data_IF_808849975738
#
_entry.id   IF_808849975738
#
_cell.length_a   1.000
_cell.length_b   1.000
_cell.length_c   1.000
_cell.angle_alpha   90.00
_cell.angle_beta   90.00
_cell.angle_gamma   90.00
#
_symmetry.space_group_name_H-M   'P 1'
#
loop_
_entity.id
_entity.type
_entity.pdbx_description
1 polymer ?
#
# COMPACT_ATOMS: atom_id res chain seq x y z
N UNK A 1 11.94 47.93 21.30
CA UNK A 1 11.73 47.87 20.40
C UNK A 1 12.80 46.58 20.28
N UNK A 2 11.99 45.09 20.17
CA UNK A 2 12.91 43.94 20.10
C UNK A 2 13.52 43.87 18.78
N UNK A 3 14.44 43.56 18.45
CA UNK A 3 14.87 43.31 17.19
C UNK A 3 14.68 41.43 16.84
N UNK A 4 14.04 41.08 17.13
CA UNK A 4 13.62 39.64 16.97
C UNK A 4 12.10 39.16 16.72
N UNK A 5 11.36 39.89 16.23
CA UNK A 5 10.00 39.75 15.98
C UNK A 5 9.73 40.15 14.26
N UNK A 6 11.09 40.08 13.49
CA UNK A 6 10.43 40.16 12.20
C UNK A 6 10.81 38.20 11.86
N UNK A 7 9.56 37.78 11.79
CA UNK A 7 9.44 36.74 10.87
C UNK A 7 9.84 37.21 9.24
N UNK A 8 10.74 35.94 8.99
CA UNK A 8 11.88 35.99 7.63
C UNK A 8 10.65 36.08 6.92
N UNK A 9 10.74 37.31 5.56
CA UNK A 9 9.90 37.53 4.57
C UNK A 9 9.24 36.09 3.95
N UNK A 10 8.47 35.49 3.92
CA UNK A 10 7.87 34.46 2.93
C UNK A 10 8.55 35.19 1.40
N UNK A 11 9.45 33.93 0.72
CA UNK A 11 10.17 34.52 0.06
C UNK A 11 9.38 34.92 -1.27
N UNK A 12 8.86 36.05 -1.99
CA UNK A 12 7.72 36.18 -2.94
C UNK A 12 7.77 35.62 -4.23
N UNK A 13 6.68 35.21 -4.59
CA UNK A 13 6.20 34.36 -5.52
C UNK A 13 6.65 34.46 -6.78
N UNK A 14 7.66 34.75 -7.41
CA UNK A 14 7.88 34.21 -9.17
C UNK A 14 7.41 33.41 -9.83
N UNK A 15 5.69 33.34 -10.36
CA UNK A 15 5.56 33.00 -11.24
C UNK A 15 6.23 31.85 -12.14
N UNK A 16 7.23 32.93 -13.02
CA UNK A 16 7.92 32.27 -13.87
C UNK A 16 8.93 31.36 -13.94
N UNK A 17 9.72 31.68 -12.46
CA UNK A 17 10.55 30.90 -11.57
C UNK A 17 10.07 29.69 -11.14
N UNK A 18 8.85 29.43 -10.45
CA UNK A 18 8.52 28.60 -9.60
C UNK A 18 7.21 27.68 -11.32
N UNK A 19 7.04 28.44 -12.34
CA UNK A 19 6.53 27.53 -13.22
C UNK A 19 7.87 26.66 -14.15
N UNK A 20 9.07 27.30 -14.04
CA UNK A 20 10.05 26.67 -14.53
C UNK A 20 10.18 25.70 -13.59
N UNK A 21 10.62 26.05 -12.44
CA UNK A 21 11.14 24.78 -11.17
C UNK A 21 9.69 23.44 -11.35
N UNK A 22 8.46 23.93 -11.58
CA UNK A 22 7.79 22.78 -11.59
C UNK A 22 8.23 21.58 -12.80
N UNK A 23 8.33 22.72 -14.33
CA UNK A 23 8.44 21.75 -15.23
C UNK A 23 9.79 20.82 -15.32
N UNK A 24 10.50 21.22 -14.83
CA UNK A 24 11.88 20.66 -14.34
C UNK A 24 11.85 19.36 -13.26
N UNK A 25 10.91 19.76 -12.24
CA UNK A 25 10.74 18.79 -11.31
C UNK A 25 9.80 17.58 -12.15
N UNK A 26 9.17 18.43 -12.81
CA UNK A 26 7.57 16.59 -13.69
C UNK A 26 8.80 16.24 -14.59
N UNK A 27 9.78 16.95 -15.63
CA UNK A 27 10.37 16.02 -16.20
C UNK A 27 11.35 15.27 -15.44
N UNK A 28 12.01 15.33 -14.52
CA UNK A 28 12.82 14.34 -13.81
C UNK A 28 12.62 13.45 -13.45
N UNK A 29 11.15 13.78 -12.38
CA UNK A 29 10.62 12.63 -12.08
C UNK A 29 9.92 11.91 -13.03
N UNK A 30 9.35 12.56 -14.35
CA UNK A 30 8.69 11.46 -15.61
C UNK A 30 9.83 10.44 -15.81
N UNK A 31 11.11 10.74 -15.89
CA UNK A 31 12.44 9.93 -16.62
C UNK A 31 13.08 9.09 -15.79
N UNK A 32 12.18 8.70 -15.00
CA UNK A 32 12.77 7.82 -13.71
C UNK A 32 11.64 6.74 -14.32
N UNK A 33 12.15 5.11 -14.09
CA UNK A 33 11.49 4.58 -13.96
C UNK A 33 10.48 4.12 -12.93
N UNK A 34 9.22 3.51 -12.59
CA UNK A 34 8.14 3.15 -11.48
C UNK A 34 9.18 2.73 -10.01
N UNK A 35 9.84 2.51 -10.48
CA UNK A 35 10.21 1.63 -9.11
C UNK A 35 11.66 2.29 -8.43
N UNK A 36 12.09 3.23 -10.06
CA UNK A 36 13.22 4.80 -9.55
C UNK A 36 12.00 5.47 -8.36
N UNK A 37 11.29 6.14 -8.90
CA UNK A 37 10.33 6.82 -8.33
C UNK A 37 9.88 6.47 -6.88
N UNK A 38 9.72 4.97 -7.04
CA UNK A 38 8.86 4.83 -5.51
C UNK A 38 9.91 4.88 -5.08
N UNK A 39 11.33 4.46 -5.01
CA UNK A 39 12.20 4.35 -3.86
C UNK A 39 13.26 5.78 -4.05
N UNK A 40 12.69 6.57 -4.95
CA UNK A 40 12.71 8.00 -4.68
C UNK A 40 12.44 8.71 -3.85
N UNK A 41 10.45 8.69 -3.96
CA UNK A 41 10.06 9.18 -2.87
C UNK A 41 10.42 8.88 -1.26
N UNK A 42 10.74 7.41 -1.11
CA UNK A 42 10.95 6.54 0.00
C UNK A 42 12.40 7.67 0.62
N UNK A 43 13.31 7.65 -0.25
CA UNK A 43 14.28 8.81 -0.08
C UNK A 43 14.28 9.94 0.23
N UNK A 44 13.32 10.22 -0.68
CA UNK A 44 12.85 11.73 0.05
C UNK A 44 12.23 11.95 1.80
N UNK A 45 11.36 11.16 1.75
CA UNK A 45 10.59 10.51 3.15
C UNK A 45 11.86 10.75 4.20
N UNK A 46 12.99 10.14 3.91
CA UNK A 46 13.98 9.96 5.17
C UNK A 46 14.63 11.02 4.94
N UNK A 47 14.77 11.61 3.77
CA UNK A 47 16.14 12.66 4.05
C UNK A 47 15.69 14.20 3.54
N UNK A 48 14.19 14.41 3.52
CA UNK A 48 13.80 15.87 3.67
C UNK A 48 13.99 16.25 5.04
N UNK A 49 13.91 15.54 6.22
CA UNK A 49 13.94 15.98 8.10
C UNK A 49 15.29 15.32 7.55
N UNK A 50 16.73 15.34 7.74
CA UNK A 50 17.52 14.29 8.23
C UNK A 50 18.15 14.66 9.85
N UNK A 51 17.91 15.39 10.10
CA UNK A 51 17.98 15.43 11.77
C UNK A 51 17.01 14.91 12.66
N UNK A 52 15.48 14.78 12.05
CA UNK A 52 14.48 14.59 12.86
C UNK A 52 14.91 12.42 12.25
N UNK A 53 15.45 12.60 11.30
CA UNK A 53 15.49 11.07 10.81
C UNK A 53 16.42 9.96 11.52
N UNK A 54 17.17 11.08 11.57
CA UNK A 54 18.66 10.49 12.11
C UNK A 54 18.56 9.90 13.72
N UNK A 55 17.20 11.04 14.58
CA UNK A 55 17.06 10.70 16.03
C UNK A 55 15.75 9.71 15.73
N UNK A 56 15.16 9.11 14.72
CA UNK A 56 14.22 8.01 15.07
C UNK A 56 14.86 6.57 14.39
N UNK A 57 16.27 6.51 13.72
CA UNK A 57 16.79 5.66 13.59
C UNK A 57 16.96 4.77 14.37
N UNK A 58 17.41 5.29 15.60
CA UNK A 58 17.97 4.39 17.06
C UNK A 58 16.76 3.67 17.52
N UNK A 59 15.50 4.23 17.53
CA UNK A 59 13.93 4.13 17.88
C UNK A 59 13.58 2.85 17.29
N UNK A 60 13.78 3.13 15.38
CA UNK A 60 13.46 2.17 14.41
C UNK A 60 14.17 0.75 14.38
N UNK A 61 15.23 0.72 15.06
CA UNK A 61 15.89 -0.23 15.19
C UNK A 61 15.58 -1.57 16.09
N UNK A 62 14.94 -0.63 16.96
CA UNK A 62 14.37 -1.73 17.98
C UNK A 62 13.02 -2.58 17.43
N UNK A 63 12.71 -2.20 16.39
CA UNK A 63 11.28 -3.07 15.70
C UNK A 63 11.79 -4.22 14.94
N UNK A 64 13.42 -4.37 15.08
CA UNK A 64 13.92 -5.32 13.90
C UNK A 64 14.03 -6.54 14.36
N UNK A 65 13.96 -6.60 15.90
CA UNK A 65 13.49 -7.86 17.03
C UNK A 65 12.48 -8.51 16.76
N UNK A 66 11.30 -7.70 16.68
CA UNK A 66 10.24 -8.40 16.33
C UNK A 66 9.36 -8.83 14.75
N UNK A 67 10.53 -8.83 14.39
CA UNK A 67 10.02 -9.10 12.77
C UNK A 67 11.48 -10.90 12.61
N UNK A 68 10.31 -11.86 12.11
CA UNK A 68 10.63 -12.80 11.61
C UNK A 68 12.22 -13.31 10.67
N UNK A 69 12.64 -13.67 10.89
CA UNK A 69 13.97 -14.27 10.42
C UNK A 69 14.31 -15.73 10.63
N UNK A 70 14.32 -16.40 9.57
CA UNK A 70 15.10 -17.80 9.93
C UNK A 70 16.42 -17.79 10.45
N UNK A 71 16.91 -19.04 11.60
CA UNK A 71 17.99 -18.85 12.77
C UNK A 71 19.09 -18.73 11.89
N UNK A 72 19.04 -19.86 10.85
CA UNK A 72 20.31 -19.76 9.62
C UNK A 72 20.11 -19.52 8.63
N UNK A 73 19.55 -18.68 7.66
CA UNK A 73 19.21 -19.40 6.14
C UNK A 73 19.76 -20.20 5.30
N UNK A 74 21.35 -20.55 5.66
CA UNK A 74 21.69 -21.64 5.47
C UNK A 74 21.70 -23.31 5.41
N UNK A 75 21.66 -23.64 6.87
CA UNK A 75 21.21 -24.52 7.37
C UNK A 75 19.71 -25.02 6.87
N UNK A 76 19.76 -25.91 5.65
CA UNK A 76 18.69 -26.44 4.98
C UNK A 76 17.74 -27.10 5.62
N UNK A 77 17.95 -28.05 6.62
CA UNK A 77 17.55 -29.24 7.39
C UNK A 77 16.77 -28.11 8.59
N UNK A 78 17.49 -27.21 9.42
CA UNK A 78 16.79 -26.33 10.22
C UNK A 78 15.79 -25.10 10.03
N UNK A 79 16.25 -24.58 8.76
CA UNK A 79 15.36 -23.71 7.86
C UNK A 79 13.79 -24.38 7.48
N UNK A 80 13.75 -25.52 7.02
CA UNK A 80 12.89 -26.10 6.89
C UNK A 80 11.99 -26.66 7.75
N UNK A 81 12.67 -26.85 8.96
CA UNK A 81 12.07 -26.93 9.60
C UNK A 81 11.23 -25.93 10.75
N UNK A 82 11.88 -25.12 10.81
CA UNK A 82 11.36 -23.88 11.06
C UNK A 82 10.18 -23.28 10.37
N UNK A 83 9.99 -23.29 8.68
CA UNK A 83 9.31 -23.25 8.03
C UNK A 83 7.67 -24.21 8.39
N UNK A 84 8.04 -25.49 8.77
CA UNK A 84 7.07 -26.48 9.11
C UNK A 84 6.07 -26.00 10.44
N UNK A 85 7.11 -25.73 11.03
CA UNK A 85 6.59 -25.39 12.71
C UNK A 85 5.97 -24.15 12.73
N UNK A 86 6.21 -22.95 11.26
CA UNK A 86 5.15 -21.86 11.67
C UNK A 86 3.60 -21.78 11.53
N UNK A 87 3.17 -21.22 12.52
CA UNK A 87 1.83 -21.39 13.12
C UNK A 87 0.84 -19.38 12.71
N UNK A 88 1.19 -19.18 11.14
CA UNK A 88 0.76 -17.97 11.17
C UNK A 88 -0.69 -17.74 11.63
N UNK A 89 -0.56 -16.29 12.21
CA UNK A 89 -2.02 -15.93 12.46
C UNK A 89 -2.54 -14.52 12.22
N UNK A 90 -3.51 -14.05 12.73
CA UNK A 90 -3.53 -12.04 12.05
C UNK A 90 -3.85 -11.83 13.87
N UNK A 91 -3.25 -10.59 13.94
CA UNK A 91 -3.56 -9.84 15.62
C UNK A 91 -4.03 -8.28 14.79
N UNK A 92 -5.40 -8.12 15.33
CA UNK A 92 -5.73 -6.63 14.58
C UNK A 92 -5.44 -6.07 15.84
N UNK A 93 -4.73 -4.60 15.21
CA UNK A 93 -4.62 -3.39 15.76
C UNK A 93 -5.51 -2.51 16.31
N UNK A 94 -6.20 -2.37 17.52
CA UNK A 94 -7.12 -2.00 18.11
C UNK A 94 -6.55 -0.06 19.05
N UNK A 95 -5.51 -0.43 19.05
CA UNK A 95 -4.92 0.82 20.07
C UNK A 95 -3.57 1.37 19.23
N UNK A 96 -3.69 2.63 20.25
CA UNK A 96 -2.58 4.14 19.03
C UNK A 96 -1.58 3.67 19.18
N UNK A 97 -1.32 2.79 20.13
CA UNK A 97 0.52 2.75 20.05
C UNK A 97 0.90 2.08 19.37
N UNK A 98 0.05 0.58 19.40
CA UNK A 98 0.29 -0.21 18.57
C UNK A 98 0.10 0.22 17.50
N UNK A 99 -0.75 1.07 16.70
CA UNK A 99 -0.97 1.79 15.35
C UNK A 99 0.00 2.60 15.06
N UNK A 100 0.95 3.10 16.12
CA UNK A 100 2.31 3.74 15.48
C UNK A 100 3.13 3.01 14.93
N UNK A 101 3.40 1.77 16.49
CA UNK A 101 4.22 0.84 15.73
C UNK A 101 4.36 -0.15 14.23
N UNK A 102 2.72 -0.07 14.12
CA UNK A 102 2.72 -0.93 13.18
C UNK A 102 3.17 -0.13 12.17
N UNK A 103 2.50 1.74 11.89
CA UNK A 103 3.11 2.13 10.88
C UNK A 103 4.44 2.62 10.69
N UNK A 104 5.40 2.21 11.82
CA UNK A 104 7.08 2.52 11.97
C UNK A 104 7.78 1.60 11.45
N UNK A 105 7.17 -0.13 11.72
CA UNK A 105 7.19 -1.08 11.25
C UNK A 105 6.97 -0.96 9.03
N UNK A 106 6.22 -0.97 8.80
CA UNK A 106 5.47 -0.28 7.10
C UNK A 106 6.92 0.53 6.81
N UNK A 107 7.31 1.77 7.73
CA UNK A 107 7.85 2.27 6.76
C UNK A 107 9.28 1.80 6.35
N UNK A 108 9.53 0.31 7.86
CA UNK A 108 10.99 -0.07 7.55
C UNK A 108 11.01 -1.15 6.23
N UNK A 109 9.58 -2.00 5.90
CA UNK A 109 9.44 -3.04 5.42
C UNK A 109 9.28 -2.64 4.06
N UNK A 110 8.43 -1.59 3.90
CA UNK A 110 7.73 -1.19 2.64
C UNK A 110 8.28 0.01 1.77
N UNK A 111 8.64 -0.70 0.32
CA UNK A 111 9.23 0.17 -0.34
C UNK A 111 8.35 1.56 -0.93
N UNK A 112 6.55 1.36 -0.87
CA UNK A 112 6.17 2.72 -0.97
C UNK A 112 6.28 3.90 0.49
N UNK A 113 6.25 4.69 -0.16
CA UNK A 113 6.15 5.85 0.80
C UNK A 113 4.44 5.84 2.07
N UNK A 114 4.90 6.44 2.83
CA UNK A 114 3.19 5.97 3.80
C UNK A 114 1.84 7.61 3.79
N UNK A 115 1.31 7.10 3.16
CA UNK A 115 0.01 7.99 2.83
C UNK A 115 -1.37 7.59 4.05
N UNK A 116 -1.73 7.99 4.68
CA UNK A 116 -3.06 7.71 5.53
C UNK A 116 -3.77 8.17 4.80
N UNK A 117 -4.83 7.00 4.70
CA UNK A 117 -5.84 6.72 4.01
C UNK A 117 -7.06 7.62 4.63
N UNK A 118 -7.75 8.26 4.22
CA UNK A 118 -8.97 8.60 4.46
C UNK A 118 -10.32 7.18 4.61
N UNK A 119 -11.10 7.99 5.88
CA UNK A 119 -12.27 6.48 5.51
C UNK A 119 -12.27 5.16 6.61
N UNK A 120 -12.61 4.07 6.62
CA UNK A 120 -12.07 2.82 7.26
C UNK A 120 -10.53 3.01 6.97
N UNK A 121 -10.27 2.13 8.16
CA UNK A 121 -9.34 1.63 8.26
C UNK A 121 -8.83 0.55 9.38
N UNK A 122 -8.47 -0.48 8.72
CA UNK A 122 -7.75 -2.07 9.73
C UNK A 122 -6.54 -2.06 9.58
N UNK A 123 -5.62 -1.93 10.78
CA UNK A 123 -3.96 -2.35 10.43
C UNK A 123 -4.46 -3.68 11.07
N UNK A 124 -3.27 -4.81 10.58
CA UNK A 124 -3.00 -6.51 11.01
C UNK A 124 -1.46 -6.44 10.82
N UNK A 125 -1.16 -7.07 11.80
CA UNK A 125 0.11 -8.02 11.96
C UNK A 125 -0.04 -9.37 11.60
N UNK A 126 0.56 -9.72 10.98
CA UNK A 126 0.58 -11.10 10.57
C UNK A 126 1.66 -11.82 11.30
N UNK A 127 1.41 -12.74 12.31
CA UNK A 127 2.53 -13.07 13.50
C UNK A 127 2.45 -14.35 13.52
N UNK A 128 3.49 -14.89 13.87
CA UNK A 128 3.50 -16.32 14.26
C UNK A 128 3.60 -16.34 15.61
N UNK A 129 2.79 -17.83 16.06
CA UNK A 129 2.22 -18.25 17.33
C UNK A 129 3.59 -18.78 18.12
N UNK A 130 4.04 -19.67 17.48
CA UNK A 130 5.65 -20.21 17.66
C UNK A 130 6.45 -19.70 18.49
N UNK A 131 7.17 -18.03 17.60
CA UNK A 131 7.81 -17.42 17.91
C UNK A 131 7.28 -15.78 18.36
N UNK A 132 6.23 -15.38 18.23
CA UNK A 132 5.87 -14.53 18.68
C UNK A 132 5.79 -12.96 17.33
N UNK A 133 7.24 -13.38 16.39
CA UNK A 133 7.56 -12.63 15.70
C UNK A 133 6.08 -12.29 14.11
N UNK A 134 6.47 -11.30 13.71
CA UNK A 134 5.72 -10.67 12.70
C UNK A 134 6.32 -11.00 11.27
N UNK A 135 5.65 -11.70 10.80
CA UNK A 135 5.72 -12.07 9.30
C UNK A 135 5.54 -11.15 8.54
N UNK A 136 3.91 -10.42 8.57
CA UNK A 136 4.22 -9.36 7.63
C UNK A 136 2.75 -8.53 8.44
N UNK A 137 2.37 -7.58 7.32
CA UNK A 137 1.59 -6.40 7.15
C UNK A 137 0.66 -6.20 6.83
N UNK A 138 -0.96 -5.98 6.77
CA UNK A 138 -1.93 -5.48 6.32
C UNK A 138 -2.69 -4.39 6.56
N UNK A 139 -3.14 -3.55 5.69
CA UNK A 139 -3.87 -2.64 6.18
C UNK A 139 -5.18 -2.51 5.10
N UNK A 140 -6.33 -2.35 5.24
CA UNK A 140 -7.44 -3.00 5.05
C UNK A 140 -8.19 -0.80 4.90
N UNK A 141 -8.46 -0.88 3.60
CA UNK A 141 -9.56 0.92 3.89
C UNK A 141 -10.44 0.61 3.15
N UNK A 142 -11.08 2.00 2.86
CA UNK A 142 -12.40 1.73 2.28
C UNK A 142 -12.08 1.68 0.59
N UNK A 143 -13.29 0.71 0.24
CA UNK A 143 -12.66 0.46 -1.17
C UNK A 143 -13.25 1.80 -2.02
N UNK A 144 -12.23 1.89 -2.91
CA UNK A 144 -12.30 2.79 -4.20
C UNK A 144 -13.75 2.63 -4.88
N UNK A 145 -14.06 4.17 -4.94
CA UNK A 145 -15.32 4.63 -5.54
C UNK A 145 -15.94 4.15 -6.71
N UNK A 146 -14.81 3.94 -7.91
CA UNK A 146 -14.76 3.24 -9.23
C UNK A 146 -13.56 2.60 -9.59
N UNK A 147 -13.72 1.77 -9.98
CA UNK A 147 -12.83 0.69 -10.27
C UNK A 147 -13.40 -0.40 -11.87
N UNK A 148 -13.45 0.38 -12.40
CA UNK A 148 -13.59 -0.33 -13.62
C UNK A 148 -14.28 -2.07 -14.24
N UNK A 149 -12.90 -2.43 -13.96
CA UNK A 149 -12.21 -4.07 -14.37
C UNK A 149 -13.45 -4.76 -12.55
N UNK A 150 -13.49 -3.88 -11.34
CA UNK A 150 -13.84 -4.65 -10.46
C UNK A 150 -15.50 -4.54 -10.72
N UNK A 151 -15.51 -3.54 -11.04
CA UNK A 151 -17.02 -2.96 -11.21
C UNK A 151 -18.03 -3.36 -11.99
N UNK A 152 -17.48 -4.13 -13.10
CA UNK A 152 -17.39 -4.93 -14.68
C UNK A 152 -18.19 -6.27 -14.21
N UNK A 153 -16.95 -6.65 -13.45
CA UNK A 153 -16.58 -8.37 -12.72
C UNK A 153 -17.55 -8.87 -11.13
N UNK A 154 -18.70 -7.50 -10.57
CA UNK A 154 -19.55 -7.51 -9.86
C UNK A 154 -21.17 -7.59 -10.88
N UNK A 155 -20.79 -6.79 -12.14
CA UNK A 155 -22.18 -6.20 -12.23
C UNK A 155 -22.20 -5.29 -11.60
N UNK A 156 -21.44 -4.58 -10.92
CA UNK A 156 -21.97 -2.77 -10.14
C UNK A 156 -22.50 -1.67 -11.57
N UNK A 157 -24.13 -1.06 -11.41
CA UNK A 157 -24.14 0.26 -11.91
C UNK A 157 -23.65 1.05 -10.84
N UNK A 158 -23.91 2.24 -11.28
CA UNK A 158 -23.78 3.46 -10.23
C UNK A 158 -24.53 3.34 -9.22
N UNK A 159 -26.13 2.96 -9.33
CA UNK A 159 -27.37 2.86 -8.53
C UNK A 159 -27.14 1.69 -7.76
N UNK A 160 -27.41 0.88 -8.31
CA UNK A 160 -26.67 -0.38 -7.25
C UNK A 160 -25.69 -0.59 -6.47
N UNK A 161 -24.46 -0.24 -6.88
CA UNK A 161 -23.24 -0.36 -6.16
C UNK A 161 -23.20 0.65 -4.48
N UNK A 162 -24.15 1.80 -4.74
CA UNK A 162 -24.13 2.95 -3.25
C UNK A 162 -25.33 2.44 -2.62
N UNK A 163 -26.63 1.80 -3.22
CA UNK A 163 -27.68 1.14 -2.86
C UNK A 163 -28.02 0.58 -2.04
N UNK A 164 -28.17 0.70 -0.34
CA UNK A 164 -27.74 -0.21 1.11
C UNK A 164 -26.33 -0.13 1.12
N UNK A 165 -25.38 0.89 0.79
CA UNK A 165 -24.08 1.05 1.32
C UNK A 165 -23.34 -0.51 0.76
N UNK A 166 -24.07 -1.12 -0.17
CA UNK A 166 -23.21 -2.24 -0.91
C UNK A 166 -21.50 -2.21 -1.31
N UNK A 167 -20.93 -0.77 -1.30
CA UNK A 167 -19.84 -0.64 -1.95
C UNK A 167 -18.95 -0.86 -0.14
N UNK A 168 -19.03 -0.73 0.94
CA UNK A 168 -19.40 -1.06 2.48
C UNK A 168 -18.74 -2.48 2.65
N UNK A 169 -19.24 -3.31 1.32
CA UNK A 169 -18.91 -4.83 2.32
C UNK A 169 -18.01 -5.40 0.99
N UNK A 170 -17.48 -4.17 0.38
CA UNK A 170 -15.70 -4.55 -0.02
C UNK A 170 -14.93 -3.96 0.56
N UNK A 171 -13.74 -4.24 0.35
CA UNK A 171 -12.13 -3.59 1.17
C UNK A 171 -11.50 -3.24 0.16
N UNK A 172 -10.50 -2.75 0.40
CA UNK A 172 -9.18 -2.39 -0.34
C UNK A 172 -8.31 -2.72 0.48
N UNK A 173 -7.68 -3.63 0.17
CA UNK A 173 -6.02 -3.76 0.73
C UNK A 173 -5.12 -2.39 0.17
N UNK A 174 -4.64 -2.07 1.11
CA UNK A 174 -3.40 -0.84 1.05
C UNK A 174 -2.21 -0.88 0.99
N UNK A 175 -2.09 -1.85 2.07
CA UNK A 175 -1.17 -2.57 2.00
C UNK A 175 -0.99 -4.08 1.88
N UNK A 176 0.09 -4.54 1.76
CA UNK A 176 0.49 -6.26 1.86
C UNK A 176 1.57 -6.41 1.49
N UNK A 177 2.28 -6.37 2.68
CA UNK A 177 4.17 -6.62 2.71
C UNK A 177 4.15 -7.60 3.46
N UNK A 178 5.47 -8.45 3.32
CA UNK A 178 5.90 -9.23 4.33
C UNK A 178 7.80 -8.98 4.60
N UNK A 179 7.46 -9.66 5.51
CA UNK A 179 9.80 -9.26 6.15
C UNK A 179 10.31 -9.99 4.79
N UNK A 180 11.27 -9.15 4.86
CA UNK A 180 12.74 -10.75 4.51
C UNK A 180 13.50 -10.55 5.21
N UNK A 181 13.99 -11.97 4.94
CA UNK A 181 14.16 -12.89 3.67
C UNK A 181 13.02 -13.75 3.39
N UNK A 182 11.54 -13.60 4.39
CA UNK A 182 10.41 -14.57 4.31
C UNK A 182 10.15 -14.44 3.03
N UNK A 183 10.02 -12.75 2.36
CA UNK A 183 9.51 -12.50 1.18
C UNK A 183 10.04 -13.14 -0.07
N UNK A 184 11.45 -13.41 -0.11
CA UNK A 184 12.20 -13.88 -1.62
C UNK A 184 12.47 -15.35 -1.46
N UNK A 185 12.71 -15.79 -0.43
CA UNK A 185 13.06 -16.81 -0.11
C UNK A 185 11.91 -17.75 -0.08
N UNK A 186 10.71 -17.54 0.38
CA UNK A 186 9.55 -18.32 1.33
C UNK A 186 8.35 -18.12 0.62
N UNK A 187 8.14 -17.06 -0.80
CA UNK A 187 6.89 -16.65 -0.72
C UNK A 187 5.84 -16.00 0.34
N UNK A 188 6.82 -15.44 0.80
CA UNK A 188 5.99 -14.48 2.23
C UNK A 188 4.63 -13.72 1.40
N UNK A 189 4.94 -13.17 0.83
CA UNK A 189 4.16 -11.90 -0.09
C UNK A 189 2.90 -12.40 0.01
N UNK A 190 3.14 -14.03 -0.31
CA UNK A 190 1.77 -15.03 -0.70
C UNK A 190 0.86 -15.21 0.66
N UNK A 191 1.28 -15.95 1.40
CA UNK A 191 1.08 -16.30 2.97
C UNK A 191 0.58 -14.52 3.57
N UNK A 192 1.21 -13.53 3.36
CA UNK A 192 0.72 -12.46 3.98
C UNK A 192 -0.95 -11.75 3.19
N UNK A 193 -0.77 -11.97 2.01
CA UNK A 193 -2.12 -11.64 0.97
C UNK A 193 -3.24 -12.26 1.45
N UNK A 194 -2.71 -13.94 1.55
CA UNK A 194 -4.17 -15.04 1.93
C UNK A 194 -4.55 -14.68 3.44
N UNK A 195 -3.78 -13.89 3.98
CA UNK A 195 -4.18 -13.44 5.56
C UNK A 195 -5.34 -12.55 5.35
N UNK A 196 -4.66 -11.72 4.78
CA UNK A 196 -5.64 -10.66 4.32
C UNK A 196 -7.22 -11.07 4.37
N UNK A 197 -7.72 -12.46 4.08
CA UNK A 197 -9.09 -12.74 4.49
C UNK A 197 -9.12 -13.63 5.42
N UNK A 198 -8.44 -13.63 6.19
CA UNK A 198 -8.74 -14.31 7.54
C UNK A 198 -10.29 -14.34 8.25
N UNK A 199 -10.39 -15.51 8.37
CA UNK A 199 -12.14 -15.37 9.39
C UNK A 199 -11.56 -14.18 10.39
N UNK A 200 -10.33 -14.13 10.99
CA UNK A 200 -10.75 -13.13 12.54
C UNK A 200 -10.28 -11.58 11.68
N UNK A 201 -10.37 -11.87 10.09
CA UNK A 201 -10.68 -10.19 9.55
C UNK A 201 -11.85 -9.67 9.68
N UNK A 202 -12.54 -10.97 8.71
CA UNK A 202 -13.48 -10.70 8.21
C UNK A 202 -14.59 -10.47 9.83
N UNK A 203 -14.59 -11.28 10.73
CA UNK A 203 -15.25 -11.26 12.11
C UNK A 203 -14.80 -9.53 12.81
N UNK A 204 -13.81 -9.01 12.80
CA UNK A 204 -13.51 -7.76 13.33
C UNK A 204 -14.12 -6.30 12.03
N UNK A 205 -13.88 -6.84 10.91
CA UNK A 205 -14.93 -5.79 9.93
C UNK A 205 -16.37 -6.05 10.24
N UNK A 206 -17.25 -6.98 10.76
CA UNK A 206 -18.25 -6.89 11.11
C UNK A 206 -18.43 -6.40 11.88
N UNK A 207 -17.84 -6.59 13.20
CA UNK A 207 -17.91 -6.14 14.74
C UNK A 207 -17.93 -4.64 14.76
N UNK A 208 -16.89 -4.24 14.10
CA UNK A 208 -16.51 -2.72 13.79
C UNK A 208 -17.64 -1.29 12.85
N UNK A 209 -17.65 -2.36 11.78
CA UNK A 209 -18.68 -1.69 10.82
C UNK A 209 -19.87 -2.05 10.43
N UNK A 210 -20.15 -3.23 10.85
CA UNK A 210 -21.86 -3.39 11.46
C UNK A 210 -21.83 -4.37 9.68
N UNK A 211 -20.81 -4.12 8.83
CA UNK A 211 -21.28 -4.61 7.25
C UNK A 211 -20.23 -6.10 7.26
N UNK A 212 -20.84 -7.33 6.44
CA UNK A 212 -20.25 -8.81 5.92
C UNK A 212 -19.72 -8.18 5.25
N UNK A 213 -17.96 -8.53 4.98
CA UNK A 213 -17.05 -8.69 4.44
C UNK A 213 -17.17 -9.44 2.98
N UNK A 214 -17.60 -8.85 2.11
CA UNK A 214 -17.99 -9.97 0.76
C UNK A 214 -16.40 -9.83 0.09
N UNK A 215 -15.90 -9.26 0.12
CA UNK A 215 -14.45 -9.49 -0.97
C UNK A 215 -13.38 -8.34 -0.24
N UNK A 216 -11.65 -8.91 -0.24
CA UNK A 216 -10.89 -7.79 -0.06
C UNK A 216 -10.31 -7.56 -1.67
N UNK A 217 -10.28 -6.59 -2.46
CA UNK A 217 -9.56 -5.68 -3.70
C UNK A 217 -8.14 -5.55 -3.39
N UNK A 218 -7.46 -5.86 -3.81
CA UNK A 218 -5.77 -4.86 -3.99
C UNK A 218 -5.24 -4.68 -5.67
N UNK A 219 -4.07 -4.07 -5.50
CA UNK A 219 -3.86 -3.36 -6.98
C UNK A 219 -2.16 -3.94 -6.74
N UNK A 220 -1.77 -4.01 -7.90
CA UNK A 220 -0.19 -3.91 -8.22
C UNK A 220 -0.13 -3.00 -9.17
N UNK A 221 1.22 -2.03 -8.41
CA UNK A 221 1.66 -1.51 -9.33
C UNK A 221 2.99 -1.91 -10.70
N UNK A 222 3.32 -3.04 -10.18
CA UNK A 222 3.36 -4.21 -11.21
C UNK A 222 2.73 -4.54 -12.55
N UNK A 223 1.59 -4.43 -12.73
CA UNK A 223 0.64 -4.95 -13.77
C UNK A 223 -0.24 -5.91 -13.18
N UNK A 224 0.06 -7.32 -14.11
CA UNK A 224 -0.62 -8.39 -13.67
C UNK A 224 0.96 -9.52 -13.25
N UNK A 225 1.54 -9.35 -12.76
CA UNK A 225 3.02 -9.67 -12.82
C UNK A 225 3.27 -9.32 -11.05
N UNK A 226 2.83 -9.75 -10.25
CA UNK A 226 2.76 -9.57 -8.75
C UNK A 226 2.75 -10.52 -8.16
N UNK A 227 3.15 -10.53 -6.55
CA UNK A 227 2.92 -12.01 -5.77
C UNK A 227 1.58 -12.01 -5.46
N UNK A 228 0.78 -11.46 -6.00
CA UNK A 228 -0.93 -12.20 -5.95
C UNK A 228 -0.97 -13.10 -7.11
N UNK A 229 -0.42 -13.78 -8.05
CA UNK A 229 -0.71 -14.51 -8.86
C UNK A 229 -0.84 -15.56 -8.39
N UNK A 230 -1.10 -16.48 -8.57
CA UNK A 230 -1.74 -18.20 -8.40
C UNK A 230 -1.66 -18.04 -6.86
N UNK A 231 -2.21 -17.44 -6.05
CA UNK A 231 -2.69 -17.04 -4.91
C UNK A 231 -4.47 -18.18 -5.03
N UNK A 232 -5.05 -18.96 -4.20
CA UNK A 232 -6.45 -19.69 -4.77
C UNK A 232 -7.11 -18.69 -4.07
N UNK A 233 -6.79 -17.45 -3.28
CA UNK A 233 -8.00 -16.85 -2.42
C UNK A 233 -7.88 -15.38 -3.56
N UNK A 234 -7.26 -14.84 -4.17
CA UNK A 234 -7.21 -13.88 -5.56
C UNK A 234 -7.51 -14.23 -6.57
N UNK A 235 -8.46 -13.71 -7.52
CA UNK A 235 -8.54 -13.70 -8.99
C UNK A 235 -8.08 -12.17 -9.52
N UNK A 236 -7.27 -12.22 -10.59
CA UNK A 236 -6.99 -12.10 -11.64
C UNK A 236 -7.90 -10.89 -12.55
N UNK A 237 -8.29 -9.74 -12.35
CA UNK A 237 -9.58 -9.16 -12.56
C UNK A 237 -8.99 -8.39 -13.86
N UNK A 238 -7.30 -8.04 -14.43
CA UNK A 238 -7.21 -7.50 -15.47
C UNK A 238 -6.17 -6.19 -14.84
N UNK A 239 -6.30 -5.30 -15.70
CA UNK A 239 -5.58 -3.55 -15.48
C UNK A 239 -6.71 -2.65 -15.54
N UNK A 240 -6.33 -1.80 -14.37
CA UNK A 240 -6.55 -0.47 -14.07
C UNK A 240 -7.19 0.39 -15.51
N UNK A 241 -7.80 1.15 -15.87
CA UNK A 241 -8.16 1.84 -16.91
C UNK A 241 -7.06 2.71 -16.69
N UNK A 242 -7.07 3.74 -15.15
CA UNK A 242 -6.04 4.47 -15.12
C UNK A 242 -4.62 4.68 -15.08
N UNK A 243 -3.86 5.28 -15.53
CA UNK A 243 -2.68 5.25 -15.87
C UNK A 243 -1.67 5.94 -14.54
N UNK A 244 -0.88 5.48 -14.08
CA UNK A 244 -0.15 6.10 -12.76
C UNK A 244 0.56 7.56 -13.50
N UNK A 245 -0.18 8.42 -12.36
CA UNK A 245 0.07 10.04 -12.51
C UNK A 245 1.79 10.20 -11.70
N UNK A 246 2.67 10.44 -12.60
CA UNK A 246 3.72 11.24 -11.68
C UNK A 246 3.23 12.20 -11.11
N UNK A 247 3.70 12.65 -9.66
CA UNK A 247 2.95 13.69 -9.05
C UNK A 247 4.51 14.49 -8.45
N UNK A 248 4.49 15.81 -8.37
CA UNK A 248 5.68 16.50 -8.18
C UNK A 248 6.06 16.64 -7.08
N UNK A 249 7.23 16.54 -6.41
CA UNK A 249 7.79 16.76 -5.32
C UNK A 249 7.07 17.42 -4.22
N UNK A 250 6.93 17.15 -3.00
CA UNK A 250 6.13 17.57 -2.05
C UNK A 250 6.48 19.28 -1.87
N UNK A 251 7.88 19.39 -2.07
CA UNK A 251 8.13 21.41 -2.14
C UNK A 251 7.74 21.80 -2.84
N UNK A 252 7.73 21.39 -3.97
CA UNK A 252 7.37 21.77 -5.37
C UNK A 252 5.71 22.17 -5.28
N UNK A 253 5.26 21.08 -4.96
CA UNK A 253 3.17 20.94 -4.52
C UNK A 253 2.71 21.92 -3.76
N UNK A 254 3.90 22.31 -2.31
CA UNK A 254 3.38 23.02 -1.18
C UNK A 254 3.15 24.72 -1.75
N UNK A 255 4.41 25.13 -2.67
CA UNK A 255 4.44 26.37 -3.05
C UNK A 255 2.97 26.54 -4.21
N UNK A 256 3.30 25.66 -5.05
CA UNK A 256 1.88 25.71 -5.88
C UNK A 256 0.60 25.56 -5.34
N UNK A 257 0.04 24.88 -4.32
CA UNK A 257 -0.66 24.68 -3.39
C UNK A 257 -1.36 26.15 -2.61
N UNK A 258 -0.63 26.69 -2.43
CA UNK A 258 -0.81 27.76 -1.33
C UNK A 258 -1.13 29.20 -2.45
N UNK A 259 -0.10 29.04 -3.80
CA UNK A 259 -0.79 29.95 -5.04
C UNK A 259 -2.08 29.68 -5.48
N UNK A 260 -2.56 28.21 -5.63
CA UNK A 260 -4.01 27.95 -6.07
C UNK A 260 -4.71 28.46 -5.24
N UNK A 261 -4.59 28.18 -4.06
CA UNK A 261 -5.71 28.85 -2.83
C UNK A 261 -5.04 30.19 -2.48
N UNK A 262 -4.83 31.12 -3.39
CA UNK A 262 -4.75 32.13 -3.24
C UNK A 262 -5.44 33.00 -4.62
N UNK A 263 -4.55 32.33 -5.62
CA UNK A 263 -4.97 33.00 -6.74
C UNK A 263 -6.38 32.68 -7.25
N UNK A 264 -7.18 31.03 -7.19
CA UNK A 264 -8.01 30.75 -7.72
C UNK A 264 -8.98 30.12 -6.47
N UNK A 265 -9.28 30.91 -5.46
CA UNK A 265 -9.75 30.69 -4.54
C UNK A 265 -10.74 30.10 -4.39
N UNK A 266 -12.13 30.46 -5.48
CA UNK A 266 -13.17 29.54 -5.78
C UNK A 266 -13.25 28.20 -6.24
N UNK A 267 -12.45 28.49 -7.94
CA UNK A 267 -12.26 27.10 -8.21
C UNK A 267 -11.60 26.10 -6.95
N UNK A 268 -10.75 26.37 -6.41
CA UNK A 268 -9.89 25.41 -5.39
C UNK A 268 -11.24 24.77 -4.46
N UNK A 269 -11.96 26.21 -3.74
CA UNK A 269 -13.44 25.65 -3.03
C UNK A 269 -14.16 24.41 -3.72
N UNK A 270 -14.90 24.88 -5.16
CA UNK A 270 -15.24 24.31 -5.66
C UNK A 270 -14.50 22.57 -5.89
N UNK A 271 -13.43 22.53 -5.82
CA UNK A 271 -12.91 21.17 -5.93
C UNK A 271 -12.72 20.62 -4.74
N UNK A 272 -12.50 20.86 -3.68
CA UNK A 272 -11.87 20.44 -2.53
C UNK A 272 -12.98 20.33 -1.49
N UNK A 273 -14.53 21.02 -1.96
CA UNK A 273 -15.73 20.97 -1.36
C UNK A 273 -15.91 19.52 -1.22
N UNK A 274 -16.85 18.97 -0.26
CA UNK A 274 -17.31 17.34 0.83
C UNK A 274 -18.95 17.96 -0.24
N UNK A 275 -18.49 16.59 -1.09
CA UNK A 275 -20.02 16.25 -1.77
C UNK A 275 -21.29 16.22 -0.89
N UNK A 276 -22.31 16.19 -0.96
CA UNK A 276 -23.46 16.72 -0.14
C UNK A 276 -23.96 15.18 -0.48
N UNK A 277 -24.62 14.58 0.77
CA UNK A 277 -24.80 13.43 1.13
C UNK A 277 -23.64 12.11 0.72
N UNK A 278 -22.39 12.67 1.05
CA UNK A 278 -21.66 11.45 1.91
C UNK A 278 -20.54 12.16 2.80
N UNK A 279 -21.04 11.00 3.58
CA UNK A 279 -20.15 11.41 5.08
C UNK A 279 -18.48 11.12 4.75
N UNK A 280 -17.67 12.37 5.16
CA UNK A 280 -16.50 12.15 4.94
C UNK A 280 -15.67 13.08 4.17
N UNK A 281 -14.22 12.85 4.46
CA UNK A 281 -13.66 14.22 3.79
C UNK A 281 -13.44 13.86 2.06
N UNK A 282 -13.63 14.96 1.63
CA UNK A 282 -13.21 14.54 0.00
C UNK A 282 -12.17 14.05 -0.49
N UNK A 283 -12.41 12.63 -1.37
CA UNK A 283 -11.18 11.97 -1.60
C UNK A 283 -10.47 12.61 -2.65
N UNK A 284 -9.73 12.37 -3.32
CA UNK A 284 -8.39 12.85 -3.98
C UNK A 284 -8.22 13.82 -4.37
N UNK A 285 -8.37 14.94 -3.44
CA UNK A 285 -7.95 16.38 -3.38
C UNK A 285 -6.62 16.86 -3.78
N UNK A 286 -5.61 16.27 -3.49
CA UNK A 286 -4.50 16.66 -3.99
C UNK A 286 -4.47 16.32 -5.00
N UNK A 287 -4.80 15.27 -5.96
CA UNK A 287 -4.70 14.83 -7.66
C UNK A 287 -5.71 16.28 -7.99
N UNK A 288 -6.30 16.90 -7.80
CA UNK A 288 -7.30 17.75 -7.86
C UNK A 288 -6.43 19.27 -8.26
N UNK A 289 -6.22 18.93 -7.30
CA UNK A 289 -5.25 20.57 -6.98
C UNK A 289 -4.18 20.41 -7.92
N UNK A 290 -3.43 19.14 -8.34
CA UNK A 290 -2.14 19.25 -9.28
C UNK A 290 -2.66 19.41 -10.74
N UNK A 291 -3.88 18.64 -10.73
CA UNK A 291 -4.42 19.10 -12.08
C UNK A 291 -5.04 20.59 -12.34
N UNK A 292 -4.82 21.29 -11.30
CA UNK A 292 -5.39 22.76 -11.34
C UNK A 292 -3.98 23.37 -11.70
N UNK A 293 -2.97 23.33 -11.11
CA UNK A 293 -1.58 23.29 -11.14
C UNK A 293 -1.23 23.36 -12.35
N UNK A 294 -1.59 21.79 -12.96
CA UNK A 294 -1.28 21.73 -14.84
C UNK A 294 -1.90 22.78 -15.54
N UNK A 295 -3.08 23.02 -15.57
CA UNK A 295 -4.07 23.69 -15.97
C UNK A 295 -3.62 25.44 -16.10
N UNK A 296 -2.88 25.74 -14.87
CA UNK A 296 -2.66 26.88 -14.87
C UNK A 296 -1.21 27.32 -15.44
N UNK A 297 -0.36 25.87 -15.39
CA UNK A 297 1.26 26.32 -16.10
C UNK A 297 1.04 25.86 -17.65
N UNK A 298 0.16 25.82 -18.40
CA UNK A 298 -0.20 25.24 -19.67
C UNK A 298 0.61 24.09 -19.80
N UNK A 299 0.47 23.20 -19.09
CA UNK A 299 1.07 21.60 -19.42
C UNK A 299 -0.19 20.50 -19.55
N UNK A 300 -0.57 19.46 -20.24
CA UNK A 300 -1.38 18.37 -20.27
C UNK A 300 -0.55 17.32 -19.31
N UNK A 301 -1.37 16.81 -17.77
CA UNK A 301 -0.84 15.99 -17.73
C UNK A 301 -1.32 14.80 -18.69
N UNK A 302 -1.30 14.68 -19.35
CA UNK A 302 -0.62 13.60 -20.19
C UNK A 302 0.44 13.51 -20.17
N UNK A 303 1.30 14.16 -20.60
CA UNK A 303 2.40 13.93 -20.61
C UNK A 303 3.72 13.03 -19.45
N UNK A 304 2.55 13.26 -18.28
CA UNK A 304 3.78 12.93 -17.13
C UNK A 304 3.20 12.01 -16.64
N UNK A 305 2.26 10.62 -17.22
CA UNK A 305 1.35 9.98 -17.17
C UNK A 305 2.51 8.65 -17.89
N UNK A 306 2.50 7.93 -16.24
CA UNK A 306 3.00 6.16 -16.83
C UNK A 306 2.64 5.32 -17.73
N UNK A 307 3.07 4.76 -18.39
CA UNK A 307 2.12 4.02 -19.52
C UNK A 307 1.34 2.87 -18.66
N UNK A 308 1.86 2.38 -17.82
CA UNK A 308 2.00 1.49 -16.44
C UNK A 308 0.19 1.60 -16.07
N UNK A 309 -0.63 0.44 -16.17
CA UNK A 309 -1.69 0.34 -15.51
C UNK A 309 -1.37 -0.81 -14.08
N UNK A 310 -2.30 -0.80 -13.39
CA UNK A 310 -2.09 -1.49 -12.33
C UNK A 310 -3.18 -2.72 -12.30
N UNK A 311 -2.09 -3.90 -12.27
CA UNK A 311 -3.43 -5.23 -12.29
C UNK A 311 -3.86 -4.96 -10.87
N UNK A 312 -5.24 -5.69 -11.15
CA UNK A 312 -6.31 -5.59 -10.20
C UNK A 312 -6.90 -6.91 -9.62
N UNK A 313 -6.67 -7.12 -8.53
CA UNK A 313 -6.98 -8.71 -7.89
C UNK A 313 -8.27 -8.57 -6.58
N UNK A 314 -8.61 -9.42 -6.45
CA UNK A 314 -10.08 -9.40 -5.91
C UNK A 314 -10.17 -11.17 -5.26
N UNK A 315 -10.33 -11.17 -4.18
CA UNK A 315 -10.38 -11.87 -3.47
C UNK A 315 -12.33 -11.85 -2.65
N UNK A 316 -12.89 -12.74 -3.08
CA UNK A 316 -14.39 -13.30 -3.35
C UNK A 316 -14.49 -14.08 -2.32
N UNK A 317 -15.06 -13.98 -1.04
CA UNK A 317 -15.02 -14.82 -0.25
C UNK A 317 -16.01 -15.96 -0.39
N UNK A 318 -17.25 -15.08 -0.79
CA UNK A 318 -18.74 -15.87 -1.00
C UNK A 318 -18.78 -16.15 -2.39
N UNK A 319 -19.46 -17.57 -2.94
CA UNK A 319 -19.92 -17.79 -4.52
C UNK A 319 -21.01 -16.97 -4.99
N UNK A 320 -21.90 -16.69 -3.85
CA UNK A 320 -22.96 -15.87 -4.83
C UNK A 320 -22.42 -14.23 -4.41
N UNK A 321 -21.57 -13.90 -3.56
CA UNK A 321 -21.16 -12.58 -3.07
C UNK A 321 -21.66 -11.09 -4.20
N UNK A 322 -21.56 -11.58 -5.90
CA UNK A 322 -21.93 -10.55 -6.58
C UNK A 322 -23.20 -10.36 -6.65
N UNK A 323 -23.95 -11.50 -6.53
CA UNK A 323 -25.77 -11.02 -6.11
C UNK A 323 -25.98 -10.72 -5.13
N UNK A 324 -25.08 -10.84 -4.11
CA UNK A 324 -25.62 -10.00 -2.89
C UNK A 324 -25.23 -8.66 -3.18
N UNK A 325 -23.60 -8.09 -4.06
CA UNK A 325 -23.60 -6.85 -4.07
C UNK A 325 -24.07 -5.91 -5.23
N UNK A 326 -24.90 -6.92 -6.34
CA UNK A 326 -25.90 -6.10 -7.06
C UNK A 326 -27.73 -5.85 -5.80
N UNK A 327 -27.58 -6.33 -4.90
CA UNK A 327 -29.19 -6.47 -4.21
C UNK A 327 -29.84 -7.23 -4.96
N UNK A 328 -29.67 -8.56 -5.25
CA UNK A 328 -30.01 -9.25 -5.84
C UNK A 328 -31.02 -10.65 -4.65
N UNK A 329 -29.68 -10.68 -3.77
CA UNK A 329 -29.74 -11.68 -2.37
C UNK A 329 -30.03 -10.86 -1.06
N UNK A 330 -30.06 -11.90 -0.22
CA UNK A 330 -30.29 -10.87 1.49
C UNK A 330 -29.42 -11.76 2.23
N UNK A 331 -28.18 -10.48 3.20
CA UNK A 331 -27.54 -11.36 3.97
C UNK A 331 -27.23 -13.03 4.54
N UNK A 332 -28.37 -13.39 5.03
CA UNK A 332 -28.44 -14.88 5.28
C UNK A 332 -28.81 -15.29 3.69
N UNK A 333 -28.41 -15.25 2.60
CA UNK A 333 -28.52 -16.10 1.47
C UNK A 333 -27.27 -16.53 1.36
N UNK A 334 -25.91 -16.17 1.97
CA UNK A 334 -24.48 -16.05 1.30
C UNK A 334 -24.30 -17.68 1.72
N UNK A 335 -23.52 -17.80 0.62
CA UNK A 335 -22.66 -19.20 0.90
C UNK A 335 -21.48 -18.98 0.43
N UNK A 336 -20.45 -19.18 2.26
CA UNK A 336 -18.92 -19.05 1.84
C UNK A 336 -18.43 -20.18 1.13
N UNK A 337 -17.43 -19.83 0.33
CA UNK A 337 -16.58 -20.70 -0.44
C UNK A 337 -15.71 -21.55 0.91
N UNK A 338 -15.45 -22.83 0.57
CA UNK A 338 -15.19 -23.71 1.50
C UNK A 338 -13.45 -22.96 1.60
N UNK A 339 -12.63 -22.61 0.45
CA UNK A 339 -11.80 -22.27 1.06
C UNK A 339 -11.70 -21.59 2.23
N UNK A 340 -12.68 -20.51 2.54
CA UNK A 340 -12.39 -19.14 3.52
C UNK A 340 -13.38 -19.90 4.70
N UNK A 341 -13.94 -20.71 4.69
CA UNK A 341 -14.86 -21.57 5.81
C UNK A 341 -13.29 -21.68 7.01
N UNK A 342 -12.32 -22.44 7.07
CA UNK A 342 -11.03 -22.91 7.44
C UNK A 342 -9.91 -21.88 6.89
N UNK A 343 -10.02 -20.47 6.45
CA UNK A 343 -8.92 -19.84 5.67
C UNK A 343 -7.72 -19.86 5.94
N UNK A 344 -7.39 -20.02 7.32
CA UNK A 344 -5.85 -20.02 7.96
C UNK A 344 -5.64 -21.24 7.91
N UNK A 345 -5.58 -22.38 8.14
CA UNK A 345 -5.90 -23.92 7.50
C UNK A 345 -6.16 -24.11 6.33
N UNK A 346 -6.46 -24.04 5.78
CA UNK A 346 -6.64 -24.01 3.94
C UNK A 346 -5.20 -23.19 3.42
N UNK A 347 -4.80 -21.85 3.80
CA UNK A 347 -3.68 -20.97 3.50
C UNK A 347 -2.29 -21.84 3.81
N UNK A 348 -2.45 -22.00 4.92
CA UNK A 348 -1.17 -23.03 5.16
C UNK A 348 -1.06 -24.30 4.64
N UNK A 349 -2.06 -25.19 4.76
CA UNK A 349 -1.45 -26.49 3.30
C UNK A 349 -1.49 -26.08 2.27
N UNK A 350 -1.88 -24.47 1.77
CA UNK A 350 -1.40 -24.44 0.28
C UNK A 350 0.09 -23.95 0.84
N UNK A 351 0.35 -23.25 0.75
CA UNK A 351 1.71 -22.48 1.38
C UNK A 351 2.86 -23.03 1.86
N UNK A 352 2.82 -23.63 2.74
CA UNK A 352 3.98 -24.34 3.50
C UNK A 352 4.57 -25.24 2.36
N UNK A 353 3.91 -26.44 1.27
CA UNK A 353 4.73 -27.17 0.49
C UNK A 353 5.43 -26.20 -0.71
N UNK A 354 4.76 -25.16 -0.80
CA UNK A 354 5.81 -24.02 -2.03
C UNK A 354 6.32 -23.35 -2.04
N UNK A 355 6.62 -23.14 -0.21
CA UNK A 355 7.59 -22.10 0.53
C UNK A 355 8.96 -23.23 0.79
N UNK A 356 8.60 -24.24 1.01
CA UNK A 356 9.80 -25.31 1.19
C UNK A 356 10.32 -25.83 -0.37
N UNK A 357 9.60 -25.38 -1.04
CA UNK A 357 10.19 -25.98 -2.50
C UNK A 357 10.98 -24.54 -3.16
N UNK A 358 10.23 -23.89 -3.22
CA UNK A 358 11.10 -22.64 -3.31
C UNK A 358 12.31 -22.32 -2.75
N UNK A 359 12.16 -22.56 -1.58
CA UNK A 359 13.67 -22.51 -0.56
C UNK A 359 14.49 -23.43 -1.05
N UNK A 360 14.24 -24.86 -1.43
CA UNK A 360 14.96 -26.30 -1.19
C UNK A 360 15.80 -25.84 -2.57
N UNK A 361 15.04 -25.23 -3.63
CA UNK A 361 15.41 -25.16 -5.20
C UNK A 361 16.22 -23.84 -5.25
N UNK A 362 16.08 -22.38 -4.22
CA UNK A 362 16.97 -21.29 -3.94
C UNK A 362 18.25 -21.91 -3.58
N UNK A 363 18.28 -22.74 -2.41
CA UNK A 363 19.14 -23.39 -1.80
C UNK A 363 20.20 -23.96 -2.99
N UNK A 364 19.33 -24.71 -3.61
CA UNK A 364 20.51 -25.76 -4.63
C UNK A 364 20.89 -24.65 -5.43
N UNK A 365 20.65 -23.12 -5.79
CA UNK A 365 21.24 -23.16 -6.89
C UNK A 365 22.05 -21.77 -6.54
N UNK A 366 22.08 -21.75 -5.54
CA UNK A 366 23.16 -20.69 -4.78
C UNK A 366 22.29 -19.79 -4.54
N UNK A 367 21.35 -19.28 -4.52
CA UNK A 367 20.12 -17.77 -5.17
C UNK A 367 19.74 -17.67 -3.73
N UNK A 368 19.86 -17.96 -2.65
CA UNK A 368 19.31 -17.75 -1.42
C UNK A 368 19.52 -16.19 -1.07
N UNK A 369 18.89 -15.19 -0.78
CA UNK A 369 19.13 -13.95 -0.10
C UNK A 369 18.53 -13.72 1.48
N UNK A 370 19.53 -13.64 1.94
CA UNK A 370 19.99 -13.62 3.46
C UNK A 370 19.51 -12.46 4.14
N UNK A 371 19.90 -11.10 3.33
CA UNK A 371 19.08 -9.59 4.27
C UNK A 371 17.71 -9.44 3.85
N UNK A 372 17.85 -8.52 4.97
CA UNK A 372 16.33 -8.15 5.39
C UNK A 372 16.82 -6.57 5.11
N UNK A 373 16.23 -6.62 3.88
CA UNK A 373 16.07 -5.31 3.49
C UNK A 373 15.26 -3.85 4.31
N UNK A 374 16.01 -3.25 5.08
CA UNK A 374 15.45 -1.72 5.55
C UNK A 374 15.90 -0.34 5.20
N UNK A 375 14.82 0.32 4.77
CA UNK A 375 14.59 1.27 3.78
C UNK A 375 15.36 2.27 5.06
N UNK A 376 15.07 1.91 6.29
CA UNK A 376 15.88 2.68 7.18
C UNK A 376 17.83 3.28 7.16
N UNK A 377 18.11 2.49 6.06
CA UNK A 377 19.71 2.60 5.75
C UNK A 377 20.11 3.51 4.75
N UNK A 378 18.52 4.24 3.98
CA UNK A 378 19.02 5.24 3.14
C UNK A 378 19.55 6.51 3.63
N UNK A 379 18.78 6.46 5.14
CA UNK A 379 18.92 7.99 5.72
C UNK A 379 20.56 8.23 5.42
N UNK A 380 20.32 9.49 5.31
CA UNK A 380 21.86 10.08 5.23
C UNK A 380 22.63 9.74 4.00
N UNK A 381 22.24 9.03 3.57
CA UNK A 381 22.69 8.94 1.82
C UNK A 381 22.49 9.66 0.42
N UNK A 382 23.58 9.86 -0.12
CA UNK A 382 22.95 10.59 -1.49
C UNK A 382 21.78 9.68 -2.03
N UNK A 383 21.02 10.37 -3.03
CA UNK A 383 19.81 9.78 -3.92
C UNK A 383 20.51 8.47 -4.64
N UNK A 384 21.83 8.88 -5.34
CA UNK A 384 23.03 7.75 -6.18
C UNK A 384 23.24 6.54 -5.73
N UNK A 385 23.52 6.97 -4.59
CA UNK A 385 24.08 5.86 -3.44
C UNK A 385 22.68 4.96 -3.23
N UNK A 386 21.50 5.23 -3.00
CA UNK A 386 20.43 5.18 -2.58
C UNK A 386 19.83 4.04 -3.51
N UNK A 387 19.64 4.52 -4.71
CA UNK A 387 19.60 3.84 -6.05
C UNK A 387 20.59 2.74 -6.60
N UNK A 388 21.57 2.65 -6.24
CA UNK A 388 22.92 1.57 -6.21
C UNK A 388 22.41 0.53 -5.42
N UNK A 389 22.17 0.79 -4.26
CA UNK A 389 21.92 -0.07 -2.87
C UNK A 389 20.77 -0.80 -3.51
N UNK A 390 19.49 -0.15 -3.67
CA UNK A 390 18.52 -0.79 -3.81
C UNK A 390 17.77 -1.12 -4.44
N UNK A 391 18.16 -0.52 -5.88
CA UNK A 391 17.57 -1.01 -7.39
C UNK A 391 18.73 -2.25 -7.96
N UNK A 392 20.03 -1.94 -7.67
CA UNK A 392 20.74 -3.14 -7.89
C UNK A 392 20.72 -4.10 -7.54
N UNK A 393 20.64 -4.21 -6.32
CA UNK A 393 20.51 -5.04 -5.14
C UNK A 393 19.30 -6.33 -5.05
N UNK A 394 17.80 -5.21 -4.98
CA UNK A 394 16.98 -5.49 -5.11
C UNK A 394 16.22 -6.15 -6.82
N UNK A 395 17.04 -5.47 -7.23
CA UNK A 395 17.05 -6.00 -9.13
C UNK A 395 17.12 -7.46 -9.77
N UNK A 396 16.53 -8.24 -8.79
CA UNK A 396 15.92 -9.70 -9.45
C UNK A 396 16.73 -11.16 -9.31
#
# INVERSE_FOLDING_TARGET
MNFWDTEPAKPEFDYNVEKKKFIENMDYLSAMSVEEQTLYKKWQEWNSDLATSMKRKASLALHYDALWMPTDIYDKEQTIKEIENLDPYVEIVDDSKESTRWTEIRKLIHTMSFDANPGRNVKIYVKDRVSGKILGLVSLGSDVTSLGVRDTYIGWTQDNKYKDGRLNHTTIATTIVCTQPLGYNFLGGKLVACMATSPEVRKHWKEKYGQTLIAVGTTSLYGIHSQYNGIPHFKTLGESAGKVATKPDDSVYEVWHHWVKEHKAEEYARQTAEKEGVDGPATGVKQKIINMIFKEVGIKASHYQHGFKRGVYFAQMYDNGNEFLRNEITEDQLVMKDKFVDGDEYTMKWWKPKAINRYKKLHEEGRIKPESLFYIDIIGMSWEEAKEKYLNEVGR
#
